data_IF_786628228756
#
_entry.id   IF_786628228756
#
_cell.length_a   1.000
_cell.length_b   1.000
_cell.length_c   1.000
_cell.angle_alpha   90.00
_cell.angle_beta   90.00
_cell.angle_gamma   90.00
#
_symmetry.space_group_name_H-M   'P 1'
#
loop_
_entity.id
_entity.type
_entity.pdbx_description
1 polymer ?
#
# COMPACT_ATOMS: atom_id res chain seq x y z
N UNK A 1 -20.35 -61.43 5.02
CA UNK A 1 -18.87 -60.95 5.76
C UNK A 1 -18.21 -60.02 4.57
N UNK A 2 -19.23 -58.90 5.01
CA UNK A 2 -18.69 -57.78 3.58
C UNK A 2 -18.62 -56.31 4.48
N UNK A 3 -16.88 -56.07 5.05
CA UNK A 3 -16.66 -54.53 5.46
C UNK A 3 -16.47 -53.73 4.11
N UNK A 4 -17.22 -53.25 4.07
CA UNK A 4 -17.72 -51.99 3.15
C UNK A 4 -16.57 -50.90 3.85
N UNK A 5 -15.10 -50.94 3.74
CA UNK A 5 -14.77 -49.75 4.15
C UNK A 5 -15.08 -48.36 2.56
N UNK A 6 -15.91 -47.50 4.17
CA UNK A 6 -16.12 -46.24 2.96
C UNK A 6 -15.07 -45.46 3.28
N UNK A 7 -14.14 -45.87 2.15
CA UNK A 7 -12.83 -45.00 1.73
C UNK A 7 -13.66 -43.22 1.15
N UNK A 8 -13.42 -42.44 1.62
CA UNK A 8 -13.94 -41.21 1.54
C UNK A 8 -12.80 -40.49 0.25
N UNK A 9 -12.97 -40.85 -0.87
CA UNK A 9 -11.99 -40.60 -1.81
C UNK A 9 -12.47 -38.87 -1.38
N UNK A 10 -11.56 -37.64 -1.01
CA UNK A 10 -11.24 -36.47 -1.24
C UNK A 10 -11.71 -36.25 -2.87
N UNK A 11 -12.85 -35.51 -3.02
CA UNK A 11 -13.27 -34.46 -3.99
C UNK A 11 -11.80 -33.46 -4.22
N UNK A 12 -11.57 -33.34 -5.42
CA UNK A 12 -10.28 -32.80 -5.91
C UNK A 12 -10.90 -30.97 -6.39
N UNK A 13 -11.60 -30.43 -5.38
CA UNK A 13 -11.92 -29.10 -6.25
C UNK A 13 -10.64 -28.13 -6.59
N UNK A 14 -10.97 -27.69 -7.75
CA UNK A 14 -10.12 -26.62 -8.15
C UNK A 14 -10.45 -25.10 -7.66
N UNK A 15 -9.30 -25.04 -7.63
CA UNK A 15 -9.17 -23.38 -6.74
C UNK A 15 -10.60 -22.36 -7.31
N UNK A 16 -10.41 -22.07 -8.67
CA UNK A 16 -11.77 -21.39 -9.25
C UNK A 16 -12.85 -21.75 -8.85
N UNK A 17 -13.75 -23.26 -8.53
CA UNK A 17 -14.42 -23.73 -7.70
C UNK A 17 -14.53 -23.50 -6.28
N UNK A 18 -13.33 -23.63 -5.92
CA UNK A 18 -13.11 -23.08 -4.19
C UNK A 18 -13.84 -21.77 -3.91
N UNK A 19 -12.80 -20.74 -4.86
CA UNK A 19 -13.38 -19.50 -4.25
C UNK A 19 -14.38 -18.65 -5.28
N UNK A 20 -15.08 -19.42 -5.99
CA UNK A 20 -16.34 -19.42 -6.64
C UNK A 20 -17.08 -19.43 -5.46
N UNK A 21 -17.24 -20.65 -4.99
CA UNK A 21 -18.41 -21.00 -3.74
C UNK A 21 -18.37 -20.34 -2.54
N UNK A 22 -17.03 -19.82 -2.25
CA UNK A 22 -17.22 -19.34 -0.97
C UNK A 22 -17.46 -18.07 -1.21
N UNK A 23 -17.23 -17.15 -2.43
CA UNK A 23 -17.19 -15.65 -2.62
C UNK A 23 -19.06 -15.96 -2.83
N UNK A 24 -19.87 -16.59 -3.40
CA UNK A 24 -20.94 -16.92 -4.10
C UNK A 24 -21.91 -17.15 -2.25
N UNK A 25 -21.46 -17.56 -1.89
CA UNK A 25 -22.18 -17.35 -0.33
C UNK A 25 -22.00 -16.22 0.26
N UNK A 26 -21.29 -15.29 0.13
CA UNK A 26 -21.13 -13.70 0.40
C UNK A 26 -22.27 -13.06 0.06
N UNK A 27 -22.77 -12.66 0.93
CA UNK A 27 -23.54 -11.40 0.53
C UNK A 27 -23.03 -10.34 -0.23
N UNK A 28 -23.51 -9.51 -1.62
CA UNK A 28 -23.45 -9.11 -2.81
C UNK A 28 -22.75 -7.96 -2.11
N UNK A 29 -23.09 -7.01 -1.15
CA UNK A 29 -22.10 -6.00 -1.06
C UNK A 29 -20.77 -6.43 0.22
N UNK A 30 -20.81 -7.66 0.36
CA UNK A 30 -19.76 -8.09 0.89
C UNK A 30 -18.87 -8.09 0.16
N UNK A 31 -18.80 -9.14 -1.15
CA UNK A 31 -18.13 -9.26 -2.45
C UNK A 31 -17.86 -8.30 -2.47
N UNK A 32 -18.62 -6.90 -2.97
CA UNK A 32 -18.40 -5.52 -3.63
C UNK A 32 -16.80 -5.03 -2.66
N UNK A 33 -17.40 -5.01 -1.21
CA UNK A 33 -16.19 -4.42 -0.26
C UNK A 33 -14.92 -5.29 -0.53
N UNK A 34 -14.74 -6.29 -0.66
CA UNK A 34 -13.63 -7.23 -0.96
C UNK A 34 -13.06 -6.66 -2.45
N UNK A 35 -14.13 -6.49 -3.43
CA UNK A 35 -13.37 -6.05 -4.40
C UNK A 35 -12.40 -5.07 -4.92
N UNK A 36 -13.46 -4.18 -3.92
CA UNK A 36 -12.78 -2.95 -3.71
C UNK A 36 -11.46 -2.59 -2.81
N UNK A 37 -11.43 -3.31 -2.24
CA UNK A 37 -9.95 -3.91 -1.41
C UNK A 37 -9.16 -4.31 -2.47
N UNK A 38 -9.52 -5.50 -3.21
CA UNK A 38 -8.44 -6.14 -3.70
C UNK A 38 -7.59 -4.87 -4.68
N UNK A 39 -8.87 -4.04 -5.64
CA UNK A 39 -8.43 -3.59 -6.27
C UNK A 39 -7.82 -2.29 -5.95
N UNK A 40 -7.76 -1.87 -4.51
CA UNK A 40 -6.96 -0.93 -3.97
C UNK A 40 -5.23 -1.40 -3.80
N UNK A 41 -5.06 -3.20 -3.43
CA UNK A 41 -4.27 -3.37 -3.03
C UNK A 41 -3.55 -3.91 -4.24
N UNK A 42 -4.36 -4.41 -5.10
CA UNK A 42 -3.60 -4.92 -6.72
C UNK A 42 -2.29 -4.37 -6.99
N UNK A 43 -2.21 -2.89 -7.21
CA UNK A 43 -0.14 -2.95 -7.46
C UNK A 43 0.35 -3.41 -6.42
N UNK A 44 0.08 -3.50 -5.15
CA UNK A 44 1.07 -3.99 -4.03
C UNK A 44 1.04 -5.41 -4.52
N UNK A 45 0.25 -6.32 -4.51
CA UNK A 45 0.18 -7.82 -4.75
C UNK A 45 0.62 -8.50 -5.99
N UNK A 46 0.46 -7.42 -7.17
CA UNK A 46 0.72 -8.26 -8.39
C UNK A 46 2.92 -8.45 -8.70
N UNK A 47 2.94 -9.41 -8.97
CA UNK A 47 4.35 -10.26 -9.08
C UNK A 47 4.91 -9.36 -9.85
N UNK A 48 6.42 -8.57 -9.93
CA UNK A 48 7.22 -7.75 -10.58
C UNK A 48 7.19 -9.06 -11.51
N UNK A 49 6.70 -8.92 -12.97
CA UNK A 49 6.69 -9.48 -14.35
C UNK A 49 8.15 -9.24 -14.77
N UNK A 50 8.86 -10.32 -15.29
CA UNK A 50 9.76 -10.29 -15.80
C UNK A 50 9.30 -9.88 -17.60
N UNK A 51 9.93 -8.37 -17.57
CA UNK A 51 9.50 -8.39 -19.50
C UNK A 51 10.71 -8.15 -19.94
N UNK A 52 10.93 -8.74 -21.20
CA UNK A 52 12.29 -8.42 -21.74
C UNK A 52 13.53 -8.86 -21.23
N UNK A 53 13.69 -9.66 -19.91
CA UNK A 53 14.30 -9.89 -19.36
C UNK A 53 14.74 -8.63 -18.12
N UNK A 54 14.11 -7.43 -18.27
CA UNK A 54 14.15 -6.42 -16.98
C UNK A 54 13.06 -7.11 -16.13
N UNK A 55 13.56 -7.07 -14.94
CA UNK A 55 12.38 -6.75 -13.62
C UNK A 55 11.82 -5.36 -13.86
N UNK A 56 9.94 -5.60 -13.96
CA UNK A 56 9.23 -4.24 -14.07
C UNK A 56 9.16 -4.29 -12.38
N UNK A 57 9.38 -2.97 -11.99
CA UNK A 57 9.49 -3.15 -10.14
C UNK A 57 7.79 -2.74 -10.15
N UNK A 58 7.38 -2.88 -9.09
CA UNK A 58 6.19 -2.92 -8.67
C UNK A 58 5.66 -1.37 -8.69
N UNK A 59 4.74 -1.71 -9.02
CA UNK A 59 4.27 0.06 -8.38
C UNK A 59 3.58 0.31 -7.41
N UNK A 60 4.13 1.43 -6.71
CA UNK A 60 3.58 1.80 -5.49
C UNK A 60 2.27 2.27 -5.31
N UNK A 61 1.71 2.03 -4.03
CA UNK A 61 0.28 2.59 -3.54
C UNK A 61 0.51 4.01 -4.19
N UNK A 62 -1.05 4.97 -4.75
CA UNK A 62 -1.08 5.92 -4.76
C UNK A 62 -1.33 6.56 -3.42
N UNK A 63 -1.13 7.99 -3.77
CA UNK A 63 -1.59 8.84 -2.44
C UNK A 63 -2.35 8.61 -2.02
N UNK A 64 -3.40 9.16 -2.79
CA UNK A 64 -4.82 8.90 -2.52
C UNK A 64 -5.15 7.52 -1.90
N UNK A 65 -4.90 6.09 -2.47
CA UNK A 65 -4.99 5.08 -1.72
C UNK A 65 -4.29 4.77 -0.16
N UNK A 66 -3.25 5.51 -0.10
CA UNK A 66 -2.54 5.74 1.09
C UNK A 66 -3.12 6.79 2.32
N UNK A 67 -3.70 7.68 1.86
CA UNK A 67 -4.15 8.54 2.46
C UNK A 67 -5.71 7.60 2.81
N UNK A 68 -6.83 7.29 1.94
CA UNK A 68 -7.61 6.10 2.43
C UNK A 68 -7.34 5.31 3.28
N UNK A 69 -6.14 4.84 3.52
CA UNK A 69 -5.83 3.22 4.04
C UNK A 69 -5.66 4.08 5.43
N UNK A 70 -5.33 5.14 5.56
CA UNK A 70 -4.74 6.20 6.73
C UNK A 70 -5.90 6.88 7.35
N UNK A 71 -7.04 6.84 6.49
CA UNK A 71 -8.27 7.08 7.24
C UNK A 71 -9.15 6.34 8.14
N UNK A 72 -9.34 7.56 9.08
CA UNK A 72 -10.24 6.35 10.36
C UNK A 72 -12.10 6.90 10.05
N UNK A 73 -12.62 7.50 8.95
CA UNK A 73 -13.93 8.36 8.05
C UNK A 73 -14.30 6.46 8.56
N UNK A 74 -15.86 6.68 9.21
CA UNK A 74 -16.67 5.56 9.22
C UNK A 74 -17.81 5.63 8.85
N UNK A 75 -18.27 7.50 7.83
CA UNK A 75 -19.13 7.66 7.54
C UNK A 75 -19.84 6.95 6.05
N UNK A 76 -19.12 6.61 5.47
CA UNK A 76 -19.24 6.10 4.15
C UNK A 76 -18.85 4.42 4.21
N UNK A 77 -19.85 3.47 3.69
CA UNK A 77 -19.95 1.58 3.43
C UNK A 77 -18.22 1.18 3.17
N UNK A 78 -17.63 1.95 2.18
CA UNK A 78 -16.05 1.71 1.52
C UNK A 78 -15.47 2.49 2.07
N UNK A 79 -15.38 3.30 3.55
CA UNK A 79 -14.22 3.23 3.98
C UNK A 79 -13.29 2.28 4.48
N UNK A 80 -12.13 2.39 4.40
CA UNK A 80 -11.18 1.30 4.85
C UNK A 80 -11.59 0.30 6.38
N UNK A 81 -12.13 1.10 7.01
CA UNK A 81 -12.37 1.06 8.46
C UNK A 81 -13.46 -0.02 8.23
N UNK A 82 -14.45 0.16 7.53
CA UNK A 82 -16.07 -0.34 7.90
C UNK A 82 -15.67 -1.63 6.59
N UNK A 83 -15.11 -1.71 5.99
CA UNK A 83 -14.18 -2.62 4.96
C UNK A 83 -13.19 -3.97 5.88
N UNK A 84 -12.68 -3.04 6.71
CA UNK A 84 -11.86 -4.21 7.48
C UNK A 84 -13.13 -4.88 8.60
N UNK A 85 -14.00 -4.29 9.29
CA UNK A 85 -14.84 -4.41 9.67
C UNK A 85 -15.94 -5.75 9.47
N UNK A 86 -16.29 -5.67 8.35
CA UNK A 86 -17.24 -5.89 7.59
C UNK A 86 -16.97 -7.67 7.17
N UNK A 87 -15.71 -7.45 6.75
CA UNK A 87 -14.65 -8.82 6.13
C UNK A 87 -14.29 -9.11 7.00
N UNK A 88 -14.06 -9.03 8.40
CA UNK A 88 -13.40 -9.53 9.84
C UNK A 88 -11.58 -9.84 9.76
N UNK A 89 -10.90 -8.03 9.10
CA UNK A 89 -9.44 -8.34 8.93
C UNK A 89 -9.37 -7.06 10.02
N UNK A 90 -7.98 -7.11 10.50
CA UNK A 90 -7.67 -6.46 11.91
C UNK A 90 -6.59 -4.94 10.75
N UNK A 91 -7.82 -4.22 11.40
CA UNK A 91 -7.33 -2.62 10.20
C UNK A 91 -6.10 -2.57 10.69
N UNK A 92 -5.39 -2.37 12.19
CA UNK A 92 -4.07 -2.03 12.40
C UNK A 92 -3.05 -2.84 12.23
N UNK A 93 -3.16 -3.95 11.82
CA UNK A 93 -2.05 -5.25 11.53
C UNK A 93 -2.27 -5.08 10.24
N UNK A 94 -3.48 -4.91 8.97
CA UNK A 94 -3.26 -4.42 7.76
C UNK A 94 -2.58 -3.20 7.04
N UNK A 95 -2.90 -2.30 8.44
CA UNK A 95 -2.39 -0.11 8.03
C UNK A 95 -0.88 -0.70 8.27
N UNK A 96 -0.36 -1.47 9.02
CA UNK A 96 1.14 -1.19 9.35
C UNK A 96 2.14 -2.41 8.35
N UNK A 97 1.49 -3.28 8.15
CA UNK A 97 1.45 -4.20 6.70
C UNK A 97 1.83 -3.30 5.53
N UNK A 98 0.90 -2.53 5.23
CA UNK A 98 0.43 -1.81 3.78
C UNK A 98 1.66 -1.21 3.43
N UNK A 99 2.11 -0.02 4.58
CA UNK A 99 2.34 1.29 4.89
C UNK A 99 3.91 0.48 5.01
N UNK A 100 4.43 -0.13 5.83
CA UNK A 100 5.44 -0.55 5.54
C UNK A 100 6.27 -1.06 4.05
N UNK A 101 5.23 -1.99 3.34
CA UNK A 101 5.22 -2.12 2.06
C UNK A 101 5.59 -0.96 1.00
N UNK A 102 5.00 -0.03 0.98
CA UNK A 102 5.23 1.27 0.37
C UNK A 102 6.32 1.86 0.56
N UNK A 103 7.07 1.72 1.85
CA UNK A 103 8.07 2.52 2.20
C UNK A 103 9.41 1.61 1.61
N UNK A 104 9.79 0.23 1.41
CA UNK A 104 10.30 -0.70 1.20
C UNK A 104 10.57 -0.81 -0.05
N UNK A 105 9.91 -0.31 -1.34
CA UNK A 105 9.66 0.17 -2.57
C UNK A 105 10.71 1.36 -2.66
N UNK A 106 10.91 2.54 -2.13
CA UNK A 106 12.11 3.00 -2.02
C UNK A 106 12.98 3.13 -2.42
N UNK A 107 13.99 1.52 -1.50
CA UNK A 107 15.64 1.52 -1.83
C UNK A 107 15.33 0.43 -2.56
N UNK A 108 15.23 1.38 -3.76
CA UNK A 108 16.40 1.10 -4.88
C UNK A 108 17.65 0.06 -4.13
N UNK A 109 17.85 -0.78 -4.17
CA UNK A 109 19.56 -1.23 -4.16
C UNK A 109 20.70 0.09 -5.20
N UNK A 110 20.71 0.88 -4.80
CA UNK A 110 21.74 1.91 -5.80
C UNK A 110 22.47 1.43 -6.37
N UNK A 111 22.67 1.21 -7.80
CA UNK A 111 23.57 0.17 -8.69
C UNK A 111 24.86 0.37 -8.47
N UNK A 112 25.56 -0.04 -7.82
CA UNK A 112 27.29 0.89 -8.10
C UNK A 112 27.26 0.60 -9.74
N UNK A 113 27.11 1.65 -10.90
CA UNK A 113 27.26 1.76 -11.48
C UNK A 113 29.36 1.98 -11.22
N UNK A 114 29.45 0.96 -11.33
CA UNK A 114 31.72 1.54 -11.86
C UNK A 114 31.58 1.73 -13.08
N UNK A 115 31.79 2.77 -12.99
CA UNK A 115 32.38 4.03 -13.63
C UNK A 115 34.15 3.27 -13.73
N UNK A 116 34.44 2.07 -14.64
CA UNK A 116 35.98 1.84 -14.82
C UNK A 116 37.27 3.09 -14.79
N UNK A 117 36.80 4.19 -13.85
CA UNK A 117 38.16 4.79 -12.79
C UNK A 117 37.81 4.90 -11.92
N UNK A 118 38.43 3.90 -10.97
CA UNK A 118 38.38 4.05 -9.53
C UNK A 118 38.40 5.43 -8.71
N UNK A 119 37.02 6.15 -8.79
CA UNK A 119 36.72 7.39 -7.86
C UNK A 119 35.54 6.96 -6.73
N UNK A 120 35.28 6.83 -5.81
CA UNK A 120 34.02 7.04 -4.81
C UNK A 120 33.21 8.71 -5.40
N UNK A 121 31.97 8.89 -5.10
CA UNK A 121 31.06 9.83 -4.87
C UNK A 121 31.74 9.99 -3.46
N UNK A 122 31.97 11.48 -3.84
CA UNK A 122 32.30 12.19 -2.12
C UNK A 122 30.79 11.83 -1.32
N UNK A 123 30.74 11.46 -0.33
CA UNK A 123 29.77 10.92 0.61
C UNK A 123 29.99 12.69 0.94
N UNK A 124 28.62 13.63 0.65
CA UNK A 124 28.76 15.43 1.19
C UNK A 124 27.97 15.17 2.66
N UNK A 125 28.69 14.19 3.71
CA UNK A 125 28.38 14.98 4.90
C UNK A 125 28.85 16.43 5.53
N UNK A 126 28.04 17.22 5.60
CA UNK A 126 28.07 18.42 6.68
C UNK A 126 28.67 19.17 5.81
N UNK A 127 28.23 20.37 5.31
CA UNK A 127 28.52 21.61 5.71
C UNK A 127 27.51 22.46 6.57
N UNK A 128 27.47 22.64 7.69
CA UNK A 128 26.67 23.99 8.20
C UNK A 128 27.70 25.16 8.01
N UNK A 129 27.12 25.91 7.64
CA UNK A 129 28.05 27.54 8.04
C UNK A 129 26.72 28.70 8.03
N UNK A 130 27.29 29.56 9.07
CA UNK A 130 26.54 30.86 9.19
C UNK A 130 27.03 32.02 8.98
N UNK A 131 26.34 33.17 8.79
CA UNK A 131 26.39 34.13 9.31
C UNK A 131 25.74 35.66 8.51
N UNK A 132 25.06 36.27 9.55
CA UNK A 132 24.51 37.78 9.37
C UNK A 132 25.06 38.43 8.40
N UNK A 133 24.11 39.56 7.95
CA UNK A 133 22.92 40.26 8.56
C UNK A 133 23.20 41.43 8.19
N UNK A 134 21.85 42.30 8.04
CA UNK A 134 21.95 43.83 8.08
C UNK A 134 20.20 44.36 7.96
N UNK A 135 19.51 45.13 9.00
CA UNK A 135 18.42 45.24 8.84
C UNK A 135 17.63 46.55 8.55
N UNK A 136 16.32 46.74 8.19
CA UNK A 136 15.30 47.94 8.25
C UNK A 136 13.97 47.08 8.10
N UNK A 137 13.54 46.92 9.25
CA UNK A 137 12.34 47.69 9.66
C UNK A 137 10.95 48.04 9.48
N UNK A 138 9.45 48.22 10.21
CA UNK A 138 8.39 47.87 9.59
C UNK A 138 7.63 49.00 9.26
N UNK A 139 6.62 48.03 8.47
CA UNK A 139 5.32 48.79 8.59
C UNK A 139 4.15 47.92 9.11
N UNK A 140 3.96 48.78 11.03
CA UNK A 140 3.12 48.65 11.64
C UNK A 140 1.09 48.97 10.85
N UNK A 141 0.68 48.73 11.21
CA UNK A 141 -1.01 47.72 10.51
C UNK A 141 -2.47 49.09 10.76
N UNK A 142 -3.16 48.21 11.04
CA UNK A 142 -4.38 48.56 11.08
C UNK A 142 -5.56 49.50 10.09
N UNK A 143 -6.54 49.28 9.56
CA UNK A 143 -7.58 50.04 9.87
C UNK A 143 -8.79 48.63 9.55
N UNK A 144 -9.74 48.22 10.48
CA UNK A 144 -10.66 47.91 10.97
C UNK A 144 -12.11 47.14 9.74
N UNK A 145 -12.81 47.07 10.18
CA UNK A 145 -14.10 46.32 10.33
C UNK A 145 -15.19 47.54 9.85
N UNK A 146 -16.13 47.08 8.66
CA UNK A 146 -17.74 47.74 8.71
C UNK A 146 -17.92 48.48 7.33
N UNK A 147 -18.37 47.78 6.61
CA UNK A 147 -20.07 47.81 5.97
C UNK A 147 -20.86 46.85 5.77
#
# INVERSE_FOLDING_TARGET
MDGWGSGTVPETVLPVQLFGHVRGLWQPEKRLMLAVLENALLPLLRNPARRHGRMVERRPLTAEVKAWIASDAQGWPFSFLNICHVLGLDEDALRSALLRQATSEGRDPAEPTRDGNGRPPALALGARQPARGRARAPLHPDRLRSA
#
